data_IF_633694842812
#
_entry.id   IF_633694842812
#
_cell.length_a   1.000
_cell.length_b   1.000
_cell.length_c   1.000
_cell.angle_alpha   90.00
_cell.angle_beta   90.00
_cell.angle_gamma   90.00
#
_symmetry.space_group_name_H-M   'P 1'
#
loop_
_entity.id
_entity.type
_entity.pdbx_description
1 polymer ?
#
# COMPACT_ATOMS: atom_id res chain seq x y z
N UNK A 1 -20.52 -0.26 8.79
CA UNK A 1 -19.17 0.17 8.62
C UNK A 1 -19.16 0.77 7.73
N UNK A 2 -17.95 2.23 7.85
CA UNK A 2 -17.59 2.63 6.58
C UNK A 2 -16.35 2.64 6.06
N UNK A 3 -16.69 2.29 4.94
CA UNK A 3 -15.52 2.10 4.15
C UNK A 3 -14.60 3.48 3.79
N UNK A 4 -13.39 3.67 4.03
CA UNK A 4 -12.97 4.56 3.26
C UNK A 4 -12.13 4.47 1.81
N UNK A 5 -12.56 5.59 0.86
CA UNK A 5 -12.38 5.44 -0.20
C UNK A 5 -11.00 5.11 -0.54
N UNK A 6 -10.41 4.19 -1.54
CA UNK A 6 -8.68 4.25 -1.28
C UNK A 6 -8.64 5.87 -2.01
N UNK A 7 -9.46 5.97 -3.07
CA UNK A 7 -8.83 7.12 -3.85
C UNK A 7 -9.01 8.56 -2.95
N UNK A 8 -9.43 8.31 -2.21
CA UNK A 8 -9.54 9.57 -0.95
C UNK A 8 -8.55 9.26 -0.29
N UNK A 9 -8.23 8.38 0.03
CA UNK A 9 -6.93 8.35 1.16
C UNK A 9 -5.64 8.44 -0.34
N UNK A 10 -5.64 8.32 -1.42
CA UNK A 10 -4.27 8.22 -2.09
C UNK A 10 -4.07 9.91 -2.79
N UNK A 11 -5.46 10.22 -2.91
CA UNK A 11 -5.40 11.93 -3.53
C UNK A 11 -4.54 12.71 -2.05
N UNK A 12 -5.38 12.17 -1.04
CA UNK A 12 -4.55 13.24 0.68
C UNK A 12 -3.07 12.89 0.30
N UNK A 13 -2.52 11.63 0.13
CA UNK A 13 -1.22 11.39 0.18
C UNK A 13 -0.49 11.99 -0.75
N UNK A 14 -1.15 12.80 -2.05
CA UNK A 14 -0.83 13.23 -2.99
C UNK A 14 -0.66 14.65 -2.83
N UNK A 15 -1.50 14.99 -1.47
CA UNK A 15 -1.00 16.32 -1.44
C UNK A 15 0.62 16.92 -0.89
N UNK A 16 1.23 15.58 -0.33
CA UNK A 16 2.27 15.63 0.31
C UNK A 16 3.48 16.25 -0.95
N UNK A 17 4.49 17.07 -0.95
CA UNK A 17 4.90 17.77 -1.95
C UNK A 17 5.87 16.87 -2.39
N UNK A 18 6.78 16.06 -1.87
CA UNK A 18 7.76 15.13 -2.14
C UNK A 18 6.94 13.80 -3.00
N UNK A 19 5.45 13.61 -3.02
CA UNK A 19 4.78 12.35 -3.22
C UNK A 19 4.14 12.18 -4.63
N UNK A 20 4.86 11.29 -5.48
CA UNK A 20 4.86 11.57 -6.75
C UNK A 20 3.69 10.78 -7.46
N UNK A 21 3.44 9.57 -6.38
CA UNK A 21 2.78 8.35 -6.50
C UNK A 21 2.10 7.69 -5.31
N UNK A 22 0.74 7.21 -5.06
CA UNK A 22 0.31 6.65 -3.65
C UNK A 22 -0.62 5.95 -3.98
N UNK A 23 -0.51 4.65 -3.35
CA UNK A 23 -1.17 3.65 -3.27
C UNK A 23 -1.80 3.22 -1.67
N UNK A 24 -3.52 3.07 -1.67
CA UNK A 24 -3.68 2.37 -0.38
C UNK A 24 -4.36 1.25 -0.42
N UNK A 25 -3.76 0.02 0.65
CA UNK A 25 -4.31 -1.07 0.51
C UNK A 25 -5.24 -1.42 1.64
N UNK A 26 -5.72 -2.81 1.33
CA UNK A 26 -6.14 -3.10 3.01
C UNK A 26 -5.16 -4.00 3.29
N UNK A 27 -5.26 -4.51 4.78
CA UNK A 27 -4.42 -5.01 5.55
C UNK A 27 -4.80 -5.77 6.27
N UNK A 28 -5.15 -7.05 6.60
CA UNK A 28 -5.45 -7.82 7.85
C UNK A 28 -4.76 -7.57 9.04
N UNK A 29 -5.92 -7.19 9.86
CA UNK A 29 -5.11 -6.87 11.55
C UNK A 29 -5.80 -7.48 12.51
N UNK A 30 -5.25 -7.45 13.45
CA UNK A 30 -5.77 -8.77 14.62
C UNK A 30 -6.61 -7.44 15.76
N UNK A 31 -6.22 -6.84 15.25
CA UNK A 31 -6.76 -5.65 16.66
C UNK A 31 -7.90 -4.88 15.99
N UNK A 32 -7.52 -4.79 15.06
CA UNK A 32 -8.45 -3.35 13.97
C UNK A 32 -9.61 -4.18 13.14
N UNK A 33 -9.55 -5.55 12.76
CA UNK A 33 -10.03 -6.42 11.75
C UNK A 33 -9.28 -5.95 10.53
N UNK A 34 -9.87 -4.83 9.80
CA UNK A 34 -9.12 -4.31 8.37
C UNK A 34 -8.33 -2.94 9.11
N UNK A 35 -7.42 -2.50 8.68
CA UNK A 35 -6.60 -1.58 8.56
C UNK A 35 -5.88 -0.63 6.96
N UNK A 36 -5.15 0.20 6.99
CA UNK A 36 -4.79 0.46 5.59
C UNK A 36 -3.22 0.69 5.57
N UNK A 37 -2.40 0.32 4.71
CA UNK A 37 -1.40 0.93 4.32
C UNK A 37 -1.06 1.33 3.07
N UNK A 38 -0.14 2.45 3.08
CA UNK A 38 -0.05 3.63 1.88
C UNK A 38 1.29 3.22 1.33
N UNK A 39 1.54 3.24 0.28
CA UNK A 39 2.65 3.12 -0.28
C UNK A 39 2.68 4.39 -1.05
N UNK A 40 3.86 4.92 -0.94
CA UNK A 40 4.23 6.14 -1.96
C UNK A 40 5.49 5.96 -2.80
N UNK A 41 5.76 6.34 -3.57
CA UNK A 41 7.26 6.92 -4.49
C UNK A 41 7.01 8.55 -4.40
N UNK A 42 8.48 8.50 -4.34
CA UNK A 42 8.95 10.67 -4.24
C UNK A 42 9.16 10.78 -5.66
N UNK A 43 8.86 11.96 -5.79
CA UNK A 43 9.48 12.82 -7.20
C UNK A 43 11.14 12.77 -6.96
N UNK A 44 11.95 12.82 -8.71
CA UNK A 44 12.81 12.57 -8.38
C UNK A 44 14.05 13.87 -7.48
N UNK A 45 15.10 13.06 -7.10
CA UNK A 45 16.04 14.48 -6.46
C UNK A 45 14.89 14.57 -4.66
N UNK A 46 14.14 14.12 -4.39
CA UNK A 46 13.17 14.40 -2.95
C UNK A 46 14.10 13.44 -2.32
N UNK A 47 13.97 13.67 -1.24
CA UNK A 47 14.39 13.16 0.16
C UNK A 47 13.03 12.43 0.75
N UNK A 48 13.23 11.31 1.20
CA UNK A 48 12.05 10.23 1.93
C UNK A 48 12.10 10.79 3.97
N UNK A 49 13.36 11.88 3.96
CA UNK A 49 13.31 12.34 5.58
C UNK A 49 11.62 12.76 5.67
N UNK A 50 10.99 12.34 7.20
CA UNK A 50 10.08 12.60 7.11
C UNK A 50 8.43 12.71 6.55
N UNK A 51 8.26 12.12 5.34
CA UNK A 51 7.71 11.78 4.40
C UNK A 51 6.60 10.90 4.65
N UNK A 52 6.57 9.55 5.67
CA UNK A 52 5.90 8.97 6.65
C UNK A 52 5.16 9.84 7.16
N UNK A 53 5.51 10.15 8.34
CA UNK A 53 4.62 11.54 8.96
C UNK A 53 4.14 12.68 7.99
N UNK A 54 4.61 13.40 7.41
CA UNK A 54 3.59 13.80 6.17
C UNK A 54 2.46 13.81 5.84
N UNK A 55 2.30 11.94 5.17
CA UNK A 55 1.71 11.67 4.49
C UNK A 55 0.45 10.77 5.51
N UNK A 56 0.96 10.55 6.70
CA UNK A 56 -0.35 10.57 7.48
C UNK A 56 -0.94 11.28 8.09
N UNK A 57 -0.38 12.30 8.68
CA UNK A 57 -0.79 14.22 8.77
C UNK A 57 -1.85 14.32 8.04
N UNK A 58 -1.57 14.07 6.78
CA UNK A 58 -2.36 14.74 5.63
C UNK A 58 -3.72 14.06 5.42
N UNK A 59 -3.62 12.55 5.71
CA UNK A 59 -4.80 11.77 5.84
C UNK A 59 -5.58 11.75 6.85
N UNK A 60 -5.02 12.24 8.27
CA UNK A 60 -5.72 12.83 9.12
C UNK A 60 -6.04 13.84 9.15
N UNK A 61 -5.44 14.71 8.60
CA UNK A 61 -6.20 16.21 8.81
C UNK A 61 -7.73 16.40 7.81
N UNK A 62 -7.28 15.51 6.85
CA UNK A 62 -8.25 16.35 5.69
C UNK A 62 -9.30 15.31 5.41
N UNK A 63 -9.26 13.93 6.12
CA UNK A 63 -10.24 12.60 6.14
C UNK A 63 -10.81 12.36 7.55
N UNK A 64 -9.85 12.69 8.66
CA UNK A 64 -10.22 12.07 10.33
C UNK A 64 -9.22 11.10 10.37
N UNK A 65 -9.41 11.00 11.93
CA UNK A 65 -8.37 9.72 12.24
C UNK A 65 -8.48 8.73 12.04
N UNK A 66 -9.51 8.52 11.70
CA UNK A 66 -10.22 7.10 11.13
C UNK A 66 -9.19 6.38 9.95
N UNK A 67 -8.57 7.45 8.78
CA UNK A 67 -7.86 7.06 8.06
C UNK A 67 -6.46 7.47 8.39
N UNK A 68 -5.82 7.42 9.75
CA UNK A 68 -4.75 7.12 9.82
C UNK A 68 -4.03 5.29 9.43
N UNK A 69 -3.04 5.57 8.24
CA UNK A 69 -2.86 4.29 8.06
C UNK A 69 -1.90 3.70 8.98
N UNK A 70 -1.79 2.10 8.91
CA UNK A 70 -1.25 1.64 9.55
C UNK A 70 0.44 1.79 9.67
N UNK A 71 1.26 1.86 8.42
CA UNK A 71 2.06 2.38 8.07
C UNK A 71 1.90 2.52 7.07
N UNK A 72 2.82 3.39 6.45
CA UNK A 72 3.40 4.16 5.32
C UNK A 72 4.43 3.86 4.24
N UNK A 73 4.65 3.17 3.91
CA UNK A 73 5.94 2.67 2.71
C UNK A 73 6.20 3.23 1.93
N UNK A 74 7.71 3.92 2.05
CA UNK A 74 8.28 4.77 0.54
C UNK A 74 8.70 3.49 -0.24
N UNK A 75 8.89 3.29 -1.21
CA UNK A 75 9.56 2.71 -2.46
C UNK A 75 9.58 3.03 -3.35
N UNK A 76 10.77 2.54 -4.12
CA UNK A 76 11.19 3.25 -5.22
C UNK A 76 10.65 3.35 -6.70
N UNK A 77 9.30 2.57 -6.95
CA UNK A 77 8.80 2.64 -7.94
C UNK A 77 7.05 1.49 -7.10
N UNK A 78 6.03 1.82 -8.61
CA UNK A 78 4.94 0.75 -8.10
C UNK A 78 4.50 -0.30 -9.08
N UNK A 79 4.88 -1.81 -9.10
CA UNK A 79 4.10 -1.83 -9.78
C UNK A 79 3.01 -2.14 -10.85
N UNK A 80 3.66 -1.80 -12.17
CA UNK A 80 2.49 -1.03 -13.12
C UNK A 80 2.13 -2.08 -14.33
N UNK A 81 1.00 -1.92 -14.64
CA UNK A 81 0.81 -2.49 -16.11
C UNK A 81 1.82 -1.81 -17.22
N UNK A 82 1.58 -1.86 -18.47
CA UNK A 82 2.12 -1.85 -19.46
C UNK A 82 1.37 -0.01 -19.80
N UNK A 83 0.11 -0.31 -19.20
CA UNK A 83 -0.74 1.13 -19.66
C UNK A 83 -0.23 2.04 -18.83
N UNK A 84 0.82 1.88 -17.60
CA UNK A 84 1.15 3.29 -16.55
C UNK A 84 0.30 2.98 -15.47
N UNK A 85 -0.69 1.85 -15.42
CA UNK A 85 -1.50 1.92 -14.09
C UNK A 85 -1.08 1.02 -12.98
N UNK A 86 -0.87 1.50 -11.90
CA UNK A 86 -0.88 0.83 -10.47
C UNK A 86 -1.26 -0.66 -10.16
N UNK A 87 -0.47 -1.61 -10.49
CA UNK A 87 -1.45 -3.01 -9.79
C UNK A 87 -1.76 -2.82 -8.14
N UNK A 88 -2.25 -2.39 -7.70
CA UNK A 88 -2.63 -2.43 -6.56
C UNK A 88 -2.55 -4.01 -5.46
N UNK A 89 -3.80 -4.93 -6.86
CA UNK A 89 -3.76 -6.11 -6.24
C UNK A 89 -2.01 -6.82 -5.80
N UNK A 90 -1.16 -6.57 -6.46
CA UNK A 90 0.39 -6.83 -6.32
C UNK A 90 0.69 -6.18 -4.54
N UNK A 91 0.53 -5.31 -4.30
CA UNK A 91 1.08 -4.57 -3.44
C UNK A 91 0.26 -4.85 -2.15
N UNK A 92 -1.20 -4.89 -2.32
CA UNK A 92 -2.21 -5.50 -1.59
C UNK A 92 -1.77 -7.05 -0.78
N UNK A 93 -1.04 -8.18 -1.68
CA UNK A 93 -0.80 -9.63 -1.49
C UNK A 93 0.48 -9.00 -0.83
N UNK A 94 1.65 -8.19 -1.31
CA UNK A 94 3.07 -7.78 -0.24
C UNK A 94 2.37 -7.44 1.30
N UNK A 95 1.64 -6.98 1.22
CA UNK A 95 1.17 -6.00 2.42
C UNK A 95 0.37 -7.17 3.32
N UNK A 96 0.33 -8.14 3.08
CA UNK A 96 -0.75 -9.43 3.48
C UNK A 96 0.01 -10.39 3.29
N UNK A 97 1.42 -10.54 3.19
CA UNK A 97 2.23 -11.71 2.76
C UNK A 97 1.85 -13.07 2.15
N UNK A 98 1.02 -12.25 1.40
CA UNK A 98 0.01 -13.52 0.29
C UNK A 98 0.60 -13.20 -0.86
N UNK A 99 0.43 -14.39 -1.59
CA UNK A 99 0.70 -14.27 -2.73
C UNK A 99 0.58 -13.82 -4.25
N UNK A 100 1.67 -12.41 -4.74
CA UNK A 100 1.52 -11.84 -5.73
C UNK A 100 0.48 -12.28 -7.12
N UNK A 101 1.07 -13.85 -6.78
CA UNK A 101 -0.29 -14.59 -8.36
C UNK A 101 0.77 -14.16 -9.64
N UNK A 102 0.17 -13.74 -10.94
CA UNK A 102 1.05 -13.90 -12.33
C UNK A 102 1.08 -11.84 -11.71
N UNK A 103 2.72 -12.35 -11.92
CA UNK A 103 3.52 -10.96 -12.33
C UNK A 103 3.64 -10.74 -13.55
N UNK A 104 3.56 -11.54 -15.08
CA UNK A 104 4.12 -11.15 -16.14
C UNK A 104 3.78 -10.48 -17.03
N UNK A 105 2.15 -9.87 -16.58
CA UNK A 105 1.64 -8.70 -17.37
C UNK A 105 2.26 -7.60 -16.54
N UNK A 106 3.18 -7.03 -15.57
CA UNK A 106 3.66 -6.07 -15.20
C UNK A 106 4.99 -5.23 -16.30
N UNK A 107 5.02 -4.31 -16.24
CA UNK A 107 6.06 -3.20 -17.30
C UNK A 107 7.27 -3.74 -16.56
N UNK A 108 7.05 -3.53 -15.16
CA UNK A 108 8.43 -4.15 -14.19
C UNK A 108 7.94 -4.58 -12.93
N UNK A 109 8.37 -6.02 -13.97
CA UNK A 109 8.34 -7.42 -12.28
C UNK A 109 9.47 -7.28 -11.75
N UNK A 110 10.39 -6.76 -11.91
CA UNK A 110 11.40 -6.28 -10.73
C UNK A 110 10.76 -6.20 -9.43
N UNK A 111 10.31 -4.91 -9.67
CA UNK A 111 10.37 -4.03 -8.86
C UNK A 111 9.04 -4.81 -7.36
N UNK A 112 8.41 -6.12 -8.24
CA UNK A 112 7.67 -6.67 -7.13
C UNK A 112 8.34 -7.08 -5.81
N UNK A 113 9.78 -7.60 -6.41
CA UNK A 113 10.70 -8.28 -5.34
C UNK A 113 11.14 -7.54 -4.38
N UNK A 114 11.62 -6.15 -4.83
CA UNK A 114 12.14 -5.47 -4.17
C UNK A 114 11.39 -4.38 -3.19
N UNK A 115 9.99 -4.64 -3.57
CA UNK A 115 9.33 -4.02 -2.66
C UNK A 115 8.86 -5.21 -1.39
N UNK A 116 8.97 -6.10 -1.70
CA UNK A 116 8.55 -7.55 -1.42
C UNK A 116 9.44 -7.71 -0.27
N UNK A 117 10.72 -7.84 -0.43
CA UNK A 117 11.76 -8.37 0.41
C UNK A 117 12.09 -6.55 1.88
N UNK A 118 11.79 -5.28 1.64
CA UNK A 118 12.02 -4.54 1.90
C UNK A 118 10.89 -3.93 3.24
N UNK A 119 9.65 -4.61 2.60
CA UNK A 119 8.70 -4.45 3.18
C UNK A 119 8.09 -5.57 4.60
N UNK A 120 8.24 -6.37 4.04
CA UNK A 120 7.86 -7.91 4.54
C UNK A 120 9.16 -8.06 5.69
N UNK A 121 10.47 -7.64 5.22
CA UNK A 121 11.14 -7.75 6.51
C UNK A 121 10.74 -6.51 7.51
N UNK A 122 10.65 -5.78 7.28
CA UNK A 122 10.30 -4.87 8.32
C UNK A 122 9.49 -4.44 9.02
N UNK A 123 8.35 -5.40 8.20
CA UNK A 123 6.85 -5.80 8.74
C UNK A 123 7.04 -7.18 10.39
N UNK A 124 8.59 -7.66 9.69
CA UNK A 124 8.78 -8.85 10.60
C UNK A 124 9.79 -8.42 11.82
N UNK A 125 10.20 -6.98 11.53
CA UNK A 125 11.22 -6.66 12.71
C UNK A 125 10.31 -5.95 13.48
N UNK A 126 9.50 -5.41 13.28
CA UNK A 126 8.05 -4.71 14.01
C UNK A 126 7.19 -6.45 14.50
N UNK A 127 7.22 -6.95 14.31
CA UNK A 127 6.78 -8.05 15.21
C UNK A 127 5.47 -8.10 14.01
N UNK A 128 5.39 -8.20 13.16
CA UNK A 128 4.28 -8.49 12.19
C UNK A 128 4.36 -9.48 11.55
N UNK A 129 3.77 -10.68 11.75
CA UNK A 129 3.95 -12.09 10.92
C UNK A 129 3.11 -12.55 10.49
N UNK A 130 3.00 -13.14 9.36
CA UNK A 130 2.03 -13.73 8.52
C UNK A 130 1.31 -14.29 9.13
N UNK A 131 -0.53 -14.48 8.87
CA UNK A 131 -1.43 -15.29 9.07
C UNK A 131 -1.87 -15.62 8.29
N UNK A 132 -2.80 -16.48 8.93
CA UNK A 132 -3.48 -17.53 8.31
C UNK A 132 -4.40 -16.74 7.47
N UNK A 133 -4.80 -16.34 6.00
CA UNK A 133 -6.09 -15.26 5.70
C UNK A 133 -7.68 -16.40 5.49
N UNK A 134 -8.07 -16.30 5.45
CA UNK A 134 -9.58 -16.45 5.36
C UNK A 134 -9.76 -16.94 3.76
N UNK A 135 -10.65 -17.62 3.10
CA UNK A 135 -10.66 -17.67 1.71
C UNK A 135 -11.42 -16.25 1.59
N UNK A 136 -12.23 -15.92 2.42
CA UNK A 136 -12.98 -13.99 1.79
C UNK A 136 -11.57 -13.28 1.97
N UNK A 137 -11.22 -13.23 2.56
CA UNK A 137 -9.62 -12.22 2.99
C UNK A 137 -8.38 -12.30 1.43
N UNK A 138 -8.53 -14.21 1.43
CA UNK A 138 -8.06 -14.18 0.32
C UNK A 138 -8.70 -13.73 -1.41
N UNK A 139 -9.68 -13.45 -1.41
CA UNK A 139 -10.64 -13.42 -2.39
C UNK A 139 -10.42 -11.79 -2.36
N UNK A 140 -10.73 -11.02 -1.71
CA UNK A 140 -10.87 -9.45 -0.91
C UNK A 140 -9.14 -8.70 -1.56
N UNK A 141 -8.23 -9.69 -1.22
CA UNK A 141 -6.48 -8.95 -1.67
C UNK A 141 -6.77 -9.59 -2.78
N UNK A 142 -7.21 -10.44 -3.82
CA UNK A 142 -6.53 -10.71 -4.97
C UNK A 142 -8.24 -10.34 -5.93
N UNK A 143 -8.77 -9.29 -5.51
CA UNK A 143 -9.56 -8.35 -6.39
C UNK A 143 -9.41 -7.41 -5.96
N UNK A 144 -8.57 -7.13 -5.19
CA UNK A 144 -8.08 -5.83 -4.81
C UNK A 144 -7.96 -4.58 -5.90
N UNK A 145 -8.83 -3.64 -6.31
CA UNK A 145 -8.28 -2.62 -7.66
C UNK A 145 -8.48 -3.46 -8.88
N UNK A 146 -9.58 -4.54 -8.88
CA UNK A 146 -9.95 -4.59 -9.99
C UNK A 146 -11.22 -4.02 -10.91
N UNK A 147 -11.90 -3.65 -9.32
CA UNK A 147 -13.15 -3.35 -9.48
C UNK A 147 -13.07 -2.13 -9.68
N UNK A 148 -13.77 -1.25 -10.42
CA UNK A 148 -14.09 -0.07 -10.94
C UNK A 148 -15.43 0.80 -10.76
#
# INVERSE_FOLDING_TARGET
GHRLGTKELESAALTVDEVAEAAAVPVVDELRGRAVEMYVSLKPGRSPAGVEAKVAHALETQIGKIARPKNVWIVPDMPKTRSGKIMRRVIAAISNFADVGDTTTLANPEVVEDIRSYVQAEKLARGEVPKPLSQEEQREIRGFGQAT
#
